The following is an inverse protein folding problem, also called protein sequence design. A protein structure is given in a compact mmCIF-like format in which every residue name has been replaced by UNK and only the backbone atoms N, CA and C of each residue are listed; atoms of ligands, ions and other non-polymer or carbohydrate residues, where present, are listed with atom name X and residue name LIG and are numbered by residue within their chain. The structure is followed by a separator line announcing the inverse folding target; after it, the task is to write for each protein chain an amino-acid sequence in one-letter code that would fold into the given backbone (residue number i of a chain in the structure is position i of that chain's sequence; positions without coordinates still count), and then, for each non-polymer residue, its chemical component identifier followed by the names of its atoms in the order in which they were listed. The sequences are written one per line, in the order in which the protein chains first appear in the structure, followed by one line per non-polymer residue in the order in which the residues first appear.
data_IF_584174577220
#
_entry.id   IF_584174577220
#
_cell.length_a   1.000
_cell.length_b   1.000
_cell.length_c   1.000
_cell.angle_alpha   90.00
_cell.angle_beta   90.00
_cell.angle_gamma   90.00
#
_symmetry.space_group_name_H-M   'P 1'
#
loop_
_entity.id
_entity.type
_entity.pdbx_description
1 polymer ?
#
# COMPACT_ATOMS: atom_id res chain seq x y z
N UNK A 1 -10.09 -16.75 20.27
CA UNK A 1 -11.32 -16.70 20.21
C UNK A 1 -12.25 -17.08 18.89
N UNK A 2 -12.90 -17.61 18.86
CA UNK A 2 -13.97 -18.15 17.73
C UNK A 2 -14.89 -17.20 17.41
N UNK A 3 -14.24 -16.26 15.44
CA UNK A 3 -14.67 -15.74 15.09
C UNK A 3 -16.21 -15.70 14.64
N UNK A 4 -17.12 -14.93 15.46
CA UNK A 4 -18.37 -14.98 14.60
C UNK A 4 -18.24 -14.38 13.47
N UNK A 5 -18.89 -15.68 12.36
CA UNK A 5 -19.05 -15.22 11.00
C UNK A 5 -19.93 -13.76 10.62
N UNK A 6 -18.84 -12.86 10.76
CA UNK A 6 -19.81 -11.39 10.26
C UNK A 6 -20.13 -11.68 8.88
N UNK A 7 -21.39 -11.25 8.71
CA UNK A 7 -22.18 -11.65 8.06
C UNK A 7 -21.52 -10.23 6.40
N UNK A 8 -20.73 -10.84 4.87
CA UNK A 8 -20.03 -10.00 4.21
C UNK A 8 -20.87 -8.46 4.06
N UNK A 9 -20.21 -7.96 3.56
CA UNK A 9 -21.05 -6.60 3.20
C UNK A 9 -21.95 -7.04 1.80
N UNK A 10 -21.51 -7.86 1.08
CA UNK A 10 -22.27 -7.74 0.02
C UNK A 10 -23.67 -8.83 0.04
N UNK A 11 -23.29 -9.42 1.13
CA UNK A 11 -24.57 -9.69 1.83
C UNK A 11 -25.39 -8.51 2.55
N UNK A 12 -25.01 -8.44 3.15
CA UNK A 12 -25.74 -7.16 3.93
C UNK A 12 -26.67 -6.27 2.98
N UNK A 13 -25.48 -6.03 2.06
CA UNK A 13 -26.09 -4.77 0.98
C UNK A 13 -27.32 -5.43 0.24
N UNK A 14 -27.43 -6.82 0.20
CA UNK A 14 -28.82 -7.49 -0.66
C UNK A 14 -29.80 -7.47 0.27
N UNK A 15 -29.40 -8.09 1.94
CA UNK A 15 -30.69 -7.56 2.86
C UNK A 15 -31.18 -6.22 3.06
N UNK A 16 -30.03 -5.48 3.19
CA UNK A 16 -30.67 -4.33 3.36
C UNK A 16 -31.48 -3.46 1.70
N UNK A 17 -31.67 -3.62 0.74
CA UNK A 17 -32.79 -4.12 0.06
C UNK A 17 -33.98 -4.79 -0.19
N UNK A 18 -34.06 -5.52 1.21
CA UNK A 18 -35.56 -6.11 1.01
C UNK A 18 -36.77 -5.65 0.84
N UNK A 19 -36.64 -4.88 2.05
CA UNK A 19 -37.52 -3.96 2.04
C UNK A 19 -38.21 -3.36 1.08
N UNK A 20 -37.30 -2.69 0.47
CA UNK A 20 -37.62 -2.07 -0.84
C UNK A 20 -38.26 -3.17 -2.05
N UNK A 21 -37.60 -4.29 -2.64
CA UNK A 21 -38.11 -5.39 -3.15
C UNK A 21 -39.63 -5.83 -2.43
N UNK A 22 -39.84 -6.04 -1.62
CA UNK A 22 -41.17 -6.06 -0.85
C UNK A 22 -42.49 -4.86 -1.26
N UNK A 23 -41.63 -4.02 -0.91
CA UNK A 23 -42.58 -2.27 -1.45
C UNK A 23 -43.05 -2.85 -2.96
N UNK A 24 -41.75 -2.84 -4.18
CA UNK A 24 -41.69 -2.94 -4.97
C UNK A 24 -43.00 -4.14 -6.08
N UNK A 25 -42.81 -5.22 -5.35
CA UNK A 25 -43.50 -6.64 -5.55
C UNK A 25 -44.94 -6.18 -4.83
N UNK A 26 -45.46 -5.57 -3.89
CA UNK A 26 -46.60 -5.93 -3.47
C UNK A 26 -47.71 -4.73 -3.48
N UNK A 27 -46.74 -3.57 -3.81
CA UNK A 27 -47.54 -2.26 -4.29
C UNK A 27 -47.61 -2.48 -5.85
N UNK A 28 -46.77 -2.98 -6.85
CA UNK A 28 -47.25 -3.46 -8.08
C UNK A 28 -48.15 -3.95 -8.18
N UNK A 29 -49.09 -4.84 -7.19
CA UNK A 29 -49.95 -5.84 -7.56
C UNK A 29 -51.80 -4.62 -6.80
N UNK A 30 -50.69 -3.39 -6.58
CA UNK A 30 -52.11 -2.58 -6.30
C UNK A 30 -52.59 -2.55 -4.39
N UNK A 31 -51.62 -3.54 -3.69
CA UNK A 31 -52.20 -3.52 -2.12
C UNK A 31 -50.95 -2.68 -1.34
N UNK A 32 -51.80 -2.06 -0.67
CA UNK A 32 -51.28 -0.89 0.39
C UNK A 32 -50.64 -1.65 1.19
N UNK A 33 -50.75 -2.86 1.41
CA UNK A 33 -50.16 -3.75 2.62
C UNK A 33 -48.33 -3.98 2.01
N UNK A 34 -47.94 -3.23 0.89
CA UNK A 34 -46.55 -3.33 0.80
C UNK A 34 -45.25 -2.51 1.27
N UNK A 35 -46.35 -1.46 1.65
CA UNK A 35 -45.84 -0.39 2.33
C UNK A 35 -45.42 -0.74 3.67
N UNK A 36 -46.14 -1.44 4.60
CA UNK A 36 -46.63 -1.62 6.03
C UNK A 36 -45.30 -2.87 5.80
N UNK A 37 -45.35 -4.08 5.22
CA UNK A 37 -44.69 -4.97 5.24
C UNK A 37 -43.43 -4.61 5.17
N UNK A 38 -42.56 -3.61 3.82
CA UNK A 38 -41.68 -2.81 4.08
C UNK A 38 -40.82 -2.19 5.27
N UNK A 39 -41.96 -1.40 5.76
CA UNK A 39 -41.71 -0.73 6.97
C UNK A 39 -41.20 -1.88 8.03
N UNK A 40 -42.04 -2.49 8.62
CA UNK A 40 -41.84 -3.73 9.39
C UNK A 40 -40.54 -4.48 9.23
N UNK A 41 -39.85 -4.84 7.72
CA UNK A 41 -38.89 -5.45 7.36
C UNK A 41 -37.56 -4.69 7.49
N UNK A 42 -38.18 -2.91 7.14
CA UNK A 42 -36.94 -2.04 7.92
C UNK A 42 -36.51 -2.27 8.75
N UNK A 43 -37.22 -1.85 9.99
CA UNK A 43 -37.04 -2.35 11.46
C UNK A 43 -36.52 -3.20 11.72
N UNK A 44 -36.78 -4.62 11.83
CA UNK A 44 -36.15 -5.58 11.84
C UNK A 44 -34.62 -5.89 10.97
N UNK A 45 -34.12 -5.04 10.14
CA UNK A 45 -33.06 -4.88 9.67
C UNK A 45 -32.06 -3.92 10.44
N UNK A 46 -32.92 -2.73 10.98
CA UNK A 46 -32.39 -1.65 11.64
C UNK A 46 -32.17 -1.80 13.04
N UNK A 47 -33.09 -1.95 13.45
CA UNK A 47 -32.97 -1.72 15.37
C UNK A 47 -31.89 -2.54 15.69
N UNK A 48 -31.45 -4.06 15.06
CA UNK A 48 -30.54 -4.56 16.03
C UNK A 48 -29.28 -3.90 15.74
N UNK A 49 -29.32 -3.16 14.35
CA UNK A 49 -27.81 -2.35 14.02
C UNK A 49 -27.66 -1.07 14.95
N UNK A 50 -28.98 -0.42 15.27
CA UNK A 50 -28.69 0.30 16.31
C UNK A 50 -28.26 0.50 17.42
N UNK A 51 -29.05 -0.95 18.01
CA UNK A 51 -28.23 -1.51 19.26
C UNK A 51 -26.24 -1.96 18.87
N UNK A 52 -25.88 -2.32 18.52
CA UNK A 52 -24.98 -2.67 17.79
C UNK A 52 -23.48 -1.46 17.62
N UNK A 53 -24.67 0.06 17.51
CA UNK A 53 -23.43 1.51 16.93
C UNK A 53 -22.87 1.26 15.51
N UNK A 54 -23.52 0.34 14.82
CA UNK A 54 -23.24 0.24 13.45
C UNK A 54 -23.98 0.49 12.38
N UNK A 55 -24.72 1.79 12.50
CA UNK A 55 -26.21 2.22 11.59
C UNK A 55 -25.36 2.75 10.30
N UNK A 56 -25.78 2.47 9.36
CA UNK A 56 -25.88 3.06 8.09
C UNK A 56 -26.78 3.46 7.21
N UNK A 57 -26.51 4.91 6.53
CA UNK A 57 -27.42 5.96 6.18
C UNK A 57 -28.60 5.14 5.15
N UNK A 58 -28.58 3.88 4.53
CA UNK A 58 -29.20 3.46 3.51
C UNK A 58 -30.16 3.07 4.50
N UNK A 59 -30.20 2.50 6.14
CA UNK A 59 -30.98 2.37 6.77
C UNK A 59 -31.96 3.05 7.93
N UNK A 60 -31.11 4.29 8.24
CA UNK A 60 -32.11 5.30 7.92
C UNK A 60 -33.10 5.99 7.50
N UNK A 61 -32.38 5.93 5.59
CA UNK A 61 -33.31 6.73 4.94
C UNK A 61 -34.26 5.46 4.72
N UNK A 62 -34.03 4.17 4.60
CA UNK A 62 -35.34 3.51 4.02
C UNK A 62 -36.28 3.31 5.31
N UNK A 63 -36.03 3.49 6.64
CA UNK A 63 -36.93 3.80 7.86
C UNK A 63 -37.57 4.69 7.94
N UNK A 64 -37.01 5.77 7.49
CA UNK A 64 -37.54 7.46 7.14
C UNK A 64 -38.50 7.24 5.87
N UNK A 65 -37.89 6.74 5.07
CA UNK A 65 -39.16 6.10 3.64
C UNK A 65 -40.23 6.06 3.60
N UNK A 66 -40.36 4.62 4.83
CA UNK A 66 -41.44 4.04 4.79
C UNK A 66 -42.17 4.26 6.02
N UNK A 67 -41.77 5.11 6.67
CA UNK A 67 -42.69 5.98 7.65
C UNK A 67 -43.17 6.52 7.23
N UNK A 68 -42.83 7.72 6.30
CA UNK A 68 -43.20 8.60 5.62
C UNK A 68 -44.38 8.39 4.42
N UNK A 69 -44.10 6.79 3.99
CA UNK A 69 -44.92 6.39 2.87
C UNK A 69 -46.39 6.07 4.00
N UNK A 70 -46.02 4.78 4.84
CA UNK A 70 -47.02 4.26 5.72
C UNK A 70 -48.19 5.33 5.98
N UNK A 71 -47.29 6.61 6.57
CA UNK A 71 -48.42 7.86 7.28
C UNK A 71 -48.69 8.59 5.96
N UNK A 72 -48.74 8.62 4.86
CA UNK A 72 -48.96 8.98 3.74
C UNK A 72 -50.69 7.92 3.17
N UNK A 73 -50.12 7.08 3.10
CA UNK A 73 -51.46 5.84 2.78
C UNK A 73 -52.72 5.81 3.98
N UNK A 74 -51.98 5.54 4.65
CA UNK A 74 -52.87 5.21 5.64
C UNK A 74 -53.72 6.38 6.61
N UNK A 75 -52.97 7.16 6.45
CA UNK A 75 -53.41 8.30 7.45
C UNK A 75 -54.07 9.59 6.32
N UNK A 76 -53.30 9.96 5.50
CA UNK A 76 -53.52 10.92 4.61
C UNK A 76 -54.17 10.61 3.37
N UNK A 77 -54.66 9.33 3.03
CA UNK A 77 -55.22 8.62 2.07
C UNK A 77 -54.23 9.02 0.79
N UNK A 78 -53.11 9.02 0.71
CA UNK A 78 -52.49 9.03 -0.45
C UNK A 78 -51.82 8.02 -1.02
N UNK A 79 -52.95 7.80 -2.26
CA UNK A 79 -52.12 6.21 -3.19
C UNK A 79 -50.80 6.68 -3.93
N UNK A 80 -50.50 7.66 -4.40
CA UNK A 80 -49.37 7.70 -4.89
C UNK A 80 -48.22 6.91 -4.60
N UNK A 81 -47.99 6.98 -3.24
CA UNK A 81 -46.87 5.75 -3.11
C UNK A 81 -47.19 4.30 -2.88
N UNK A 82 -48.79 3.93 -3.93
CA UNK A 82 -48.95 2.69 -4.30
C UNK A 82 -48.85 2.81 -5.89
N UNK A 83 -49.37 3.37 -6.02
CA UNK A 83 -49.52 3.86 -7.76
C UNK A 83 -48.19 4.24 -8.75
N UNK A 84 -47.40 5.01 -7.59
CA UNK A 84 -46.25 5.64 -8.16
C UNK A 84 -44.58 5.06 -7.65
N UNK A 85 -44.69 3.92 -6.99
CA UNK A 85 -44.20 3.09 -6.17
C UNK A 85 -42.35 2.97 -6.55
N UNK A 86 -42.41 2.83 -7.64
CA UNK A 86 -40.96 2.56 -8.68
C UNK A 86 -40.51 3.69 -8.67
N UNK A 87 -41.50 4.93 -9.22
CA UNK A 87 -40.70 6.56 -9.11
C UNK A 87 -40.32 7.06 -7.75
N UNK A 88 -40.94 7.03 -6.82
CA UNK A 88 -41.13 7.22 -5.50
C UNK A 88 -39.63 6.67 -4.99
N UNK A 89 -40.00 5.70 -5.15
CA UNK A 89 -38.95 4.38 -4.22
C UNK A 89 -37.54 4.75 -4.85
N UNK A 90 -37.02 4.51 -6.42
CA UNK A 90 -36.13 4.95 -6.62
C UNK A 90 -35.80 6.44 -6.64
N UNK A 91 -36.21 7.64 -6.75
CA UNK A 91 -36.07 8.60 -6.07
C UNK A 91 -35.76 8.92 -4.74
N UNK A 92 -35.99 8.31 -3.40
CA UNK A 92 -35.86 8.03 -2.66
C UNK A 92 -34.57 7.72 -2.37
N UNK A 93 -33.81 7.05 -3.31
CA UNK A 93 -32.91 5.81 -2.90
C UNK A 93 -31.87 6.82 -3.49
N UNK A 94 -32.06 7.82 -4.96
CA UNK A 94 -31.34 8.42 -5.41
C UNK A 94 -30.77 9.97 -4.61
N UNK A 95 -31.86 10.14 -3.50
CA UNK A 95 -31.76 11.22 -2.76
C UNK A 95 -30.71 10.76 -1.82
N UNK A 96 -31.23 9.99 -1.39
CA UNK A 96 -30.01 9.02 -0.02
C UNK A 96 -28.76 9.01 -0.79
N UNK A 97 -28.45 8.09 -2.13
CA UNK A 97 -27.30 8.06 -2.33
C UNK A 97 -26.34 9.84 -2.67
N UNK A 98 -27.23 10.36 -3.34
CA UNK A 98 -26.69 12.04 -3.41
C UNK A 98 -26.24 12.21 -2.13
N UNK A 99 -27.21 12.12 -1.37
CA UNK A 99 -26.73 13.09 0.35
C UNK A 99 -25.46 12.46 0.90
N UNK A 100 -25.43 11.07 0.76
CA UNK A 100 -24.19 10.32 1.54
C UNK A 100 -22.73 10.77 0.80
N UNK A 101 -22.85 10.80 -0.76
CA UNK A 101 -21.74 11.81 -1.35
C UNK A 101 -21.49 13.26 -0.98
N UNK A 102 -22.50 14.01 -0.73
CA UNK A 102 -22.78 15.28 0.05
C UNK A 102 -22.35 15.17 1.20
N UNK A 103 -22.12 14.73 2.21
CA UNK A 103 -21.81 14.32 3.61
C UNK A 103 -20.23 13.79 3.79
N UNK A 104 -19.70 13.59 2.46
CA UNK A 104 -18.44 12.77 2.34
C UNK A 104 -18.65 11.35 2.81
N UNK A 105 -19.79 10.49 3.30
CA UNK A 105 -19.84 9.37 3.87
C UNK A 105 -20.57 8.38 2.67
N UNK A 106 -20.17 7.97 1.72
CA UNK A 106 -20.62 7.19 0.62
C UNK A 106 -21.47 5.86 1.22
N UNK A 107 -22.79 5.74 1.00
CA UNK A 107 -23.44 4.56 1.84
C UNK A 107 -22.94 3.10 1.41
N UNK A 108 -22.13 3.38 0.34
CA UNK A 108 -21.31 1.81 0.12
C UNK A 108 -20.07 1.14 0.97
N UNK A 109 -19.70 2.64 1.82
CA UNK A 109 -18.68 2.36 2.36
C UNK A 109 -18.49 1.89 3.85
N UNK A 110 -19.91 2.11 4.26
CA UNK A 110 -20.71 1.14 5.48
C UNK A 110 -20.32 -0.86 5.38
N UNK A 111 -20.92 -0.59 3.86
CA UNK A 111 -21.30 -2.16 3.37
C UNK A 111 -19.39 -2.72 3.29
N UNK A 112 -18.56 -1.74 2.67
CA UNK A 112 -17.12 -2.29 2.37
C UNK A 112 -16.20 -2.55 3.63
N UNK A 113 -17.01 -1.42 5.00
CA UNK A 113 -16.20 -1.98 6.16
C UNK A 113 -16.35 -3.14 6.76
N UNK A 114 -17.56 -3.91 6.17
CA UNK A 114 -17.52 -5.59 6.56
C UNK A 114 -16.74 -6.27 6.18
N UNK A 115 -16.20 -6.18 4.64
CA UNK A 115 -15.42 -6.97 3.83
C UNK A 115 -14.30 -6.64 3.99
N UNK A 116 -13.66 -5.61 4.43
CA UNK A 116 -11.96 -5.13 4.75
C UNK A 116 -11.86 -4.77 6.18
N UNK A 117 -10.34 -4.62 6.54
CA UNK A 117 -9.90 -4.75 7.57
C UNK A 117 -9.91 -3.42 7.91
N UNK A 118 -9.80 -2.90 9.46
CA UNK A 118 -9.98 -1.44 9.53
C UNK A 118 -8.90 -0.34 8.85
N UNK A 119 -7.52 -1.22 8.77
CA UNK A 119 -6.73 -0.21 8.38
C UNK A 119 -6.75 0.55 6.83
N UNK A 120 -7.97 -0.09 6.24
CA UNK A 120 -8.60 0.17 4.78
C UNK A 120 -9.13 1.51 4.98
N UNK A 121 -9.41 1.48 5.64
CA UNK A 121 -11.29 2.35 6.00
C UNK A 121 -10.46 3.93 6.06
N UNK A 122 -9.52 4.47 6.04
CA UNK A 122 -8.71 5.75 5.89
C UNK A 122 -8.02 5.75 4.52
N UNK A 123 -7.32 5.25 4.06
CA UNK A 123 -7.15 4.70 2.64
C UNK A 123 -7.81 5.62 1.28
N UNK A 124 -6.89 6.49 0.69
CA UNK A 124 -7.22 7.49 0.15
C UNK A 124 -7.85 6.62 -1.22
N UNK A 125 -8.08 5.47 -1.75
CA UNK A 125 -8.19 4.99 -2.85
C UNK A 125 -9.30 4.23 -2.43
N UNK A 126 -9.36 3.42 -1.40
CA UNK A 126 -10.31 2.69 -0.57
C UNK A 126 -11.68 4.03 -0.48
N UNK A 127 -11.54 4.97 -0.20
CA UNK A 127 -12.62 5.68 -0.18
C UNK A 127 -12.97 6.28 -1.34
N UNK A 128 -12.01 6.51 -2.62
CA UNK A 128 -12.36 7.34 -3.46
C UNK A 128 -13.20 5.74 -4.58
N UNK A 129 -13.01 4.58 -4.30
CA UNK A 129 -13.46 3.28 -5.13
C UNK A 129 -14.75 3.79 -4.58
N UNK A 130 -15.21 3.63 -2.86
CA UNK A 130 -16.91 4.02 -2.66
C UNK A 130 -17.54 4.68 -3.08
N UNK A 131 -17.12 6.17 -3.07
CA UNK A 131 -17.64 7.35 -3.87
C UNK A 131 -17.98 6.62 -5.12
N UNK A 132 -16.77 6.73 -5.86
CA UNK A 132 -17.32 6.08 -7.52
C UNK A 132 -18.39 4.96 -7.29
N UNK A 133 -18.31 3.94 -6.67
CA UNK A 133 -19.67 3.02 -6.66
C UNK A 133 -20.57 3.93 -6.30
N UNK A 134 -20.80 4.46 -5.43
CA UNK A 134 -21.90 5.05 -4.98
C UNK A 134 -23.04 6.19 -5.92
N UNK A 135 -21.57 6.97 -6.60
CA UNK A 135 -21.94 7.63 -7.48
C UNK A 135 -22.65 6.99 -9.02
N UNK A 136 -22.23 5.54 -9.06
CA UNK A 136 -22.86 4.48 -10.37
C UNK A 136 -24.06 4.49 -9.58
N UNK A 137 -24.78 3.95 -8.04
CA UNK A 137 -25.54 3.90 -7.70
C UNK A 137 -26.50 5.37 -8.07
N UNK A 138 -26.35 6.17 -7.76
CA UNK A 138 -27.19 7.21 -7.78
C UNK A 138 -27.64 7.75 -9.15
N UNK A 139 -26.67 7.26 -9.83
CA UNK A 139 -26.86 7.39 -11.54
C UNK A 139 -28.17 6.29 -11.77
N UNK A 140 -28.30 5.08 -11.57
CA UNK A 140 -28.61 3.89 -11.84
C UNK A 140 -29.93 4.57 -10.82
N UNK A 141 -30.24 4.87 -9.84
CA UNK A 141 -31.40 4.65 -9.10
C UNK A 141 -32.57 6.02 -9.97
N UNK A 142 -31.55 7.06 -10.14
CA UNK A 142 -31.96 8.46 -10.92
C UNK A 142 -32.35 7.94 -12.15
N UNK A 143 -31.48 6.86 -13.12
CA UNK A 143 -32.57 6.20 -14.26
C UNK A 143 -33.38 5.35 -13.99
N UNK A 144 -33.62 4.56 -12.99
CA UNK A 144 -34.97 4.00 -12.83
C UNK A 144 -36.36 4.71 -12.22
N UNK A 145 -35.46 5.67 -11.91
CA UNK A 145 -36.63 6.74 -11.45
C UNK A 145 -37.36 7.16 -12.93
N UNK A 146 -36.46 7.68 -13.82
CA UNK A 146 -36.82 8.22 -14.94
C UNK A 146 -37.36 7.06 -16.01
N UNK A 147 -36.57 5.98 -15.91
CA UNK A 147 -37.59 5.09 -16.59
C UNK A 147 -38.92 4.34 -16.13
N UNK A 148 -39.25 4.60 -14.74
CA UNK A 148 -40.43 4.29 -14.18
C UNK A 148 -41.45 5.75 -14.42
N UNK A 149 -41.02 6.50 -15.28
CA UNK A 149 -41.93 7.42 -15.41
C UNK A 149 -42.28 8.18 -16.44
N UNK A 150 -41.45 7.91 -17.61
CA UNK A 150 -41.31 7.98 -18.88
C UNK A 150 -42.08 6.22 -20.25
N UNK A 151 -41.53 4.96 -19.20
CA UNK A 151 -42.21 3.65 -19.66
C UNK A 151 -43.53 2.89 -19.42
N UNK A 152 -43.79 2.34 -20.12
CA UNK A 152 -44.89 1.54 -19.80
C UNK A 152 -44.54 -0.22 -19.43
N UNK A 153 -45.26 -0.59 -18.48
CA UNK A 153 -45.32 -1.93 -18.35
C UNK A 153 -45.17 -2.50 -19.46
N UNK A 154 -44.13 -4.01 -19.64
CA UNK A 154 -43.26 -4.52 -19.39
C UNK A 154 -42.16 -3.72 -19.49
N UNK A 155 -41.73 -2.92 -20.02
CA UNK A 155 -40.51 -2.62 -20.50
C UNK A 155 -39.75 -1.80 -19.24
N UNK A 156 -40.80 -1.23 -18.18
CA UNK A 156 -40.09 -0.90 -17.21
C UNK A 156 -39.32 -1.93 -16.27
N UNK A 157 -40.19 -2.73 -15.96
CA UNK A 157 -39.62 -3.99 -15.15
C UNK A 157 -38.27 -4.60 -15.58
N UNK A 158 -38.20 -4.58 -16.99
CA UNK A 158 -37.30 -5.75 -17.91
C UNK A 158 -35.99 -4.24 -17.58
N UNK A 159 -35.85 -3.41 -18.27
CA UNK A 159 -34.81 -2.52 -18.17
C UNK A 159 -34.24 -1.55 -16.49
N UNK A 160 -35.45 -1.70 -15.36
CA UNK A 160 -34.73 -1.92 -14.06
C UNK A 160 -34.18 -2.85 -13.95
N UNK A 161 -34.56 -3.89 -13.96
CA UNK A 161 -33.47 -4.73 -13.36
C UNK A 161 -32.57 -5.24 -14.12
N UNK A 162 -32.15 -5.02 -15.30
CA UNK A 162 -30.80 -4.95 -16.17
C UNK A 162 -30.14 -4.10 -15.55
N UNK A 163 -30.92 -2.99 -15.08
CA UNK A 163 -29.72 -1.42 -14.77
C UNK A 163 -29.10 -1.72 -13.91
N UNK A 164 -30.16 -2.66 -12.38
CA UNK A 164 -29.71 -3.04 -11.13
C UNK A 164 -28.70 -4.37 -11.32
N UNK A 165 -28.67 -5.00 -11.98
CA UNK A 165 -27.80 -6.35 -12.26
C UNK A 165 -26.54 -5.61 -12.95
N UNK A 166 -26.55 -4.40 -13.74
CA UNK A 166 -25.16 -3.82 -14.04
C UNK A 166 -24.80 -3.35 -12.63
N UNK A 167 -25.41 -2.69 -11.90
CA UNK A 167 -24.69 -1.98 -10.94
C UNK A 167 -24.17 -3.00 -9.84
N UNK A 168 -24.45 -4.41 -9.36
CA UNK A 168 -24.52 -5.32 -8.65
C UNK A 168 -23.14 -5.84 -9.12
N UNK A 169 -23.03 -5.96 -10.81
CA UNK A 169 -21.62 -6.63 -11.22
C UNK A 169 -20.68 -5.56 -11.16
N UNK A 170 -21.03 -4.75 -11.84
CA UNK A 170 -20.29 -3.33 -11.45
C UNK A 170 -19.42 -3.45 -9.58
N UNK A 171 -20.51 -3.45 -8.75
CA UNK A 171 -20.21 -3.24 -7.15
C UNK A 171 -18.96 -4.68 -6.45
N UNK A 172 -19.14 -5.66 -7.60
CA UNK A 172 -18.40 -6.52 -7.16
C UNK A 172 -16.41 -6.57 -8.14
N UNK A 173 -16.96 -6.20 -9.35
CA UNK A 173 -15.55 -6.50 -10.15
C UNK A 173 -15.06 -5.02 -9.66
N UNK A 174 -15.28 -3.74 -9.88
CA UNK A 174 -14.63 -2.26 -10.16
C UNK A 174 -14.09 -2.25 -8.41
N UNK A 175 -14.74 -2.63 -7.42
CA UNK A 175 -13.38 -2.76 -6.13
C UNK A 175 -11.73 -3.83 -6.66
N UNK A 176 -12.62 -4.31 -7.11
CA UNK A 176 -11.76 -5.72 -7.58
C UNK A 176 -10.11 -5.43 -8.07
N UNK A 177 -10.59 -4.35 -9.38
CA UNK A 177 -9.72 -4.25 -10.78
C UNK A 177 -8.85 -2.85 -10.17
N UNK A 178 -9.65 -2.01 -9.53
CA UNK A 178 -9.45 -0.44 -9.44
C UNK A 178 -8.40 -0.49 -9.19
N UNK A 179 -7.74 -0.84 -7.66
CA UNK A 179 -6.35 -0.38 -6.65
C UNK A 179 -5.59 -1.02 -7.79
N UNK A 180 -5.49 -2.50 -8.57
CA UNK A 180 -4.30 -2.58 -9.49
C UNK A 180 -4.16 -1.62 -10.74
N UNK A 181 -5.40 -1.10 -10.97
CA UNK A 181 -5.01 -0.17 -12.15
C UNK A 181 -4.71 0.80 -12.12
N UNK A 182 -4.57 1.53 -10.72
CA UNK A 182 -4.80 2.95 -10.36
C UNK A 182 -2.80 2.92 -10.14
N UNK A 183 -2.84 1.83 -8.95
CA UNK A 183 -0.90 1.19 -9.20
C UNK A 183 -0.47 1.22 -10.58
N UNK A 184 -0.92 0.58 -11.29
CA UNK A 184 -0.09 -0.02 -12.44
C UNK A 184 -0.35 1.16 -14.02
N UNK A 185 -1.23 2.42 -13.29
CA UNK A 185 -1.23 2.51 -14.85
C UNK A 185 -0.50 4.12 -15.24
N UNK A 186 0.57 4.04 -14.09
CA UNK A 186 1.68 5.46 -14.66
C UNK A 186 3.11 4.56 -15.24
N UNK A 187 3.00 2.95 -14.21
CA UNK A 187 4.07 2.06 -14.52
C UNK A 187 3.47 1.34 -15.52
N UNK A 188 2.43 0.81 -16.61
CA UNK A 188 2.25 0.59 -18.04
C UNK A 188 2.55 1.66 -18.87
N UNK A 189 2.82 2.96 -18.65
CA UNK A 189 3.98 4.04 -19.72
C UNK A 189 5.38 3.63 -19.42
N UNK A 190 5.58 2.85 -18.84
CA UNK A 190 7.16 2.76 -19.08
C UNK A 190 7.47 1.26 -19.35
N UNK A 191 6.42 0.95 -18.50
CA UNK A 191 6.59 -0.77 -18.80
C UNK A 191 7.25 -1.01 -20.58
N UNK A 192 8.29 -1.77 -20.08
CA UNK A 192 9.17 -2.60 -22.01
C UNK A 192 9.49 -3.60 -21.52
N UNK A 193 9.99 -4.47 -22.49
CA UNK A 193 9.98 -5.76 -22.31
C UNK A 193 11.00 -5.99 -23.50
N UNK A 194 12.19 -6.89 -23.51
CA UNK A 194 13.25 -7.08 -24.19
C UNK A 194 13.50 -8.51 -24.65
N UNK A 195 13.27 -9.55 -25.60
CA UNK A 195 13.54 -10.65 -25.48
C UNK A 195 15.08 -10.50 -25.52
N UNK A 196 16.05 -11.42 -24.58
CA UNK A 196 17.20 -11.22 -24.32
C UNK A 196 17.96 -12.89 -24.38
N UNK A 197 18.17 -13.72 -25.44
CA UNK A 197 19.36 -15.29 -25.00
C UNK A 197 20.48 -14.91 -24.64
N UNK A 198 20.35 -14.99 -23.15
CA UNK A 198 22.22 -15.24 -23.04
C UNK A 198 23.30 -16.14 -23.62
N UNK A 199 22.54 -17.06 -24.44
CA UNK A 199 23.33 -18.14 -25.42
C UNK A 199 23.43 -17.83 -26.24
N UNK A 200 22.87 -17.05 -26.96
CA UNK A 200 23.42 -16.03 -28.16
C UNK A 200 24.99 -16.05 -27.59
N UNK A 201 25.57 -16.32 -28.93
CA UNK A 201 26.77 -16.20 -29.73
C UNK A 201 27.04 -14.52 -30.17
N UNK A 202 27.86 -13.64 -29.28
CA UNK A 202 27.99 -12.18 -29.82
C UNK A 202 29.35 -11.58 -30.17
N UNK A 203 29.22 -10.54 -31.06
CA UNK A 203 30.60 -10.72 -32.21
C UNK A 203 30.92 -9.58 -30.50
N UNK A 204 32.48 -8.69 -30.57
CA UNK A 204 32.99 -8.32 -29.83
C UNK A 204 32.43 -7.21 -28.47
N UNK A 205 31.86 -6.70 -29.48
CA UNK A 205 31.54 -5.53 -28.91
C UNK A 205 30.01 -5.19 -28.58
N UNK A 206 29.31 -6.63 -28.95
CA UNK A 206 27.77 -6.74 -28.40
C UNK A 206 27.61 -6.99 -27.44
N UNK A 207 26.66 -6.37 -26.48
CA UNK A 207 26.37 -6.57 -25.02
C UNK A 207 25.10 -7.18 -25.35
N UNK A 208 24.43 -7.73 -23.81
CA UNK A 208 23.45 -7.95 -23.99
C UNK A 208 22.83 -6.45 -22.75
N UNK A 209 23.13 -5.66 -22.21
CA UNK A 209 22.97 -4.91 -21.16
C UNK A 209 24.14 -3.97 -21.23
N UNK A 210 23.71 -2.42 -21.23
CA UNK A 210 24.79 -1.70 -21.26
C UNK A 210 24.22 -1.07 -19.67
N UNK A 211 25.06 -0.71 -18.75
CA UNK A 211 24.92 0.23 -17.17
C UNK A 211 25.45 1.54 -17.34
N UNK A 212 24.66 2.59 -17.31
CA UNK A 212 25.76 3.37 -17.01
C UNK A 212 25.52 4.36 -15.65
N UNK A 213 27.27 4.30 -15.16
CA UNK A 213 27.32 4.42 -14.03
C UNK A 213 27.77 3.12 -12.88
N UNK A 214 28.85 3.33 -12.49
CA UNK A 214 29.24 1.93 -11.77
C UNK A 214 29.34 2.49 -10.10
N UNK A 215 28.15 3.07 -9.52
CA UNK A 215 27.69 3.32 -7.98
C UNK A 215 27.13 1.78 -8.19
N UNK A 216 27.00 1.93 -6.33
CA UNK A 216 26.35 0.77 -5.78
C UNK A 216 25.71 -0.04 -6.44
N UNK A 217 24.29 0.74 -7.03
CA UNK A 217 23.00 0.47 -7.66
C UNK A 217 23.22 -0.77 -9.10
N UNK A 218 24.08 0.34 -9.97
CA UNK A 218 24.59 -0.31 -11.42
C UNK A 218 25.76 -1.24 -11.32
N UNK A 219 26.54 -1.65 -10.44
CA UNK A 219 27.25 -2.80 -9.48
C UNK A 219 26.27 -3.62 -9.24
N UNK A 220 25.87 -3.32 -8.73
CA UNK A 220 24.62 -4.51 -7.97
C UNK A 220 23.98 -5.11 -9.00
N UNK A 221 23.20 -4.44 -10.24
CA UNK A 221 22.11 -5.10 -11.27
C UNK A 221 23.72 -5.60 -11.87
N UNK A 222 24.64 -5.07 -12.33
CA UNK A 222 25.77 -5.53 -13.12
C UNK A 222 25.79 -7.40 -12.75
N UNK A 223 26.15 -7.37 -11.38
CA UNK A 223 26.95 -8.32 -10.66
C UNK A 223 25.60 -9.61 -10.99
N UNK A 224 24.38 -9.51 -10.58
CA UNK A 224 23.24 -10.07 -10.63
C UNK A 224 22.97 -10.49 -11.83
N UNK A 225 23.12 -9.41 -13.04
CA UNK A 225 23.01 -10.12 -14.37
C UNK A 225 23.89 -10.80 -15.29
N UNK A 226 25.15 -10.41 -15.18
CA UNK A 226 26.26 -11.14 -15.28
C UNK A 226 26.00 -13.20 -14.72
N UNK A 227 25.65 -12.76 -13.46
CA UNK A 227 25.33 -14.13 -12.70
C UNK A 227 24.52 -15.33 -13.63
N UNK A 228 23.48 -14.35 -13.88
CA UNK A 228 21.99 -14.96 -14.85
C UNK A 228 22.95 -15.72 -16.57
N UNK A 229 24.08 -14.87 -16.90
CA UNK A 229 24.44 -15.23 -17.97
C UNK A 229 24.85 -14.29 -18.91
N UNK A 230 23.97 -12.52 -18.31
CA UNK A 230 23.95 -11.55 -19.64
C UNK A 230 25.46 -11.47 -19.73
N UNK A 231 25.25 -10.83 -20.80
CA UNK A 231 27.28 -9.98 -20.95
C UNK A 231 26.62 -9.11 -20.74
N UNK A 232 27.42 -8.29 -19.83
CA UNK A 232 27.48 -6.89 -19.42
C UNK A 232 28.27 -5.93 -19.69
N UNK A 233 27.79 -4.79 -19.84
CA UNK A 233 28.98 -3.48 -19.70
C UNK A 233 28.42 -2.63 -18.74
N UNK A 234 29.90 -2.26 -18.00
CA UNK A 234 29.16 -1.13 -17.20
C UNK A 234 30.56 -0.03 -17.61
N UNK A 235 29.87 1.26 -17.61
CA UNK A 235 30.31 2.06 -18.24
C UNK A 235 30.90 3.56 -16.81
N UNK A 236 32.03 3.83 -16.30
CA UNK A 236 31.79 4.76 -15.38
C UNK A 236 32.62 5.99 -16.01
N UNK A 237 32.51 7.27 -16.04
CA UNK A 237 32.87 8.22 -16.42
C UNK A 237 34.01 8.80 -15.39
N UNK A 238 34.29 8.28 -13.82
CA UNK A 238 34.85 8.23 -12.71
C UNK A 238 36.28 7.23 -13.30
N UNK A 239 37.24 7.99 -12.28
CA UNK A 239 38.93 6.71 -12.63
C UNK A 239 38.36 5.61 -11.69
N UNK A 240 37.00 5.45 -10.86
CA UNK A 240 37.67 4.11 -9.58
C UNK A 240 35.39 4.15 -10.16
N UNK A 241 35.14 2.72 -9.50
CA UNK A 241 34.19 2.50 -8.98
C UNK A 241 33.51 2.96 -7.86
N UNK A 242 32.16 2.59 -7.36
CA UNK A 242 31.64 2.76 -6.40
C UNK A 242 30.82 3.99 -6.05
N UNK A 243 30.76 4.98 -6.72
CA UNK A 243 29.73 6.09 -6.47
C UNK A 243 30.05 6.42 -5.24
N UNK A 244 28.72 7.36 -4.16
CA UNK A 244 28.85 7.88 -2.92
C UNK A 244 29.54 5.93 -1.91
N UNK A 245 29.49 4.98 -2.34
CA UNK A 245 29.63 3.80 -1.55
C UNK A 245 31.67 4.20 -2.75
N UNK A 246 31.93 4.57 -2.39
CA UNK A 246 33.67 5.36 -2.94
C UNK A 246 34.63 5.70 -1.19
N UNK A 247 35.89 5.36 -1.97
CA UNK A 247 36.74 5.82 -0.53
C UNK A 247 38.17 6.30 -1.77
N UNK A 248 38.58 7.72 -0.74
CA UNK A 248 39.92 8.28 -1.37
C UNK A 248 41.14 8.44 -0.29
N UNK A 249 41.68 8.30 -0.43
CA UNK A 249 42.68 8.97 0.44
C UNK A 249 44.05 9.89 0.06
N UNK A 250 44.14 10.64 1.24
CA UNK A 250 44.63 11.93 1.83
C UNK A 250 45.49 11.64 2.89
N UNK A 251 46.70 12.54 2.42
CA UNK A 251 47.96 12.29 3.61
C UNK A 251 47.82 11.00 4.21
N UNK A 252 48.04 9.87 3.92
CA UNK A 252 47.81 8.51 5.13
C UNK A 252 46.54 8.31 5.22
N UNK A 253 45.73 9.03 5.10
CA UNK A 253 44.39 8.72 5.40
C UNK A 253 43.22 7.76 4.27
N UNK A 254 42.62 7.25 4.87
CA UNK A 254 41.05 6.88 4.03
C UNK A 254 40.30 7.37 4.04
N UNK A 255 39.41 8.16 3.57
CA UNK A 255 38.07 8.74 3.75
C UNK A 255 37.04 8.42 2.96
N UNK A 256 35.61 7.63 3.26
CA UNK A 256 34.58 7.64 2.86
C UNK A 256 34.10 8.74 2.01
N UNK A 257 33.63 8.36 0.62
CA UNK A 257 33.04 9.86 0.06
C UNK A 257 31.90 9.91 0.42
N UNK A 258 30.83 8.74 1.32
CA UNK A 258 29.19 9.20 1.46
C UNK A 258 28.87 7.47 2.11
N UNK A 259 29.67 6.55 2.59
CA UNK A 259 28.79 5.79 3.11
C UNK A 259 29.46 5.81 4.57
N UNK A 260 29.12 6.00 5.66
CA UNK A 260 28.94 5.50 7.05
C UNK A 260 28.51 4.41 7.39
N UNK A 261 27.39 3.63 6.98
CA UNK A 261 26.60 2.90 8.02
C UNK A 261 25.97 2.00 6.73
N UNK A 262 25.77 1.05 7.22
CA UNK A 262 25.05 -0.15 6.18
C UNK A 262 24.39 -0.85 6.63
N UNK A 263 22.85 -0.88 6.71
CA UNK A 263 22.02 -1.91 6.86
C UNK A 263 21.74 -2.87 6.31
N UNK A 264 20.64 -3.73 6.59
CA UNK A 264 20.72 -4.80 5.52
C UNK A 264 21.23 -6.67 5.74
N UNK A 265 22.09 -6.03 6.85
CA UNK A 265 23.40 -7.70 6.53
C UNK A 265 22.53 -8.26 8.37
N UNK A 266 21.51 -8.75 8.63
CA UNK A 266 20.98 -9.61 9.25
C UNK A 266 20.17 -10.99 7.94
N UNK A 267 20.41 -11.98 9.24
CA UNK A 267 19.73 -13.48 8.40
C UNK A 267 18.58 -12.95 7.11
N UNK A 268 17.71 -12.18 6.96
CA UNK A 268 16.69 -12.08 6.13
C UNK A 268 16.75 -10.53 5.40
N UNK A 269 18.24 -9.52 5.42
CA UNK A 269 18.07 -8.90 4.98
C UNK A 269 18.25 -8.27 3.76
N UNK A 270 18.19 -7.57 3.24
CA UNK A 270 18.69 -7.05 1.30
C UNK A 270 20.20 -7.73 1.08
N UNK A 271 20.73 -7.15 2.10
CA UNK A 271 22.36 -6.85 1.39
C UNK A 271 22.57 -8.49 2.10
N UNK A 272 22.35 -9.31 3.05
CA UNK A 272 22.71 -10.55 3.28
C UNK A 272 22.07 -11.31 1.71
N UNK A 273 20.68 -11.44 1.39
CA UNK A 273 20.36 -12.09 0.00
C UNK A 273 21.37 -11.55 -0.89
N UNK A 274 21.74 -10.51 -1.36
CA UNK A 274 22.79 -9.86 -2.52
C UNK A 274 23.91 -10.70 -2.21
N UNK A 275 24.60 -10.72 -0.85
CA UNK A 275 25.44 -11.79 -0.78
C UNK A 275 25.60 -13.06 -1.10
N UNK A 276 24.96 -13.76 -0.58
CA UNK A 276 24.45 -15.00 -0.93
C UNK A 276 23.92 -15.07 -2.08
N UNK A 277 23.35 -14.42 -2.83
CA UNK A 277 23.05 -14.31 -4.37
C UNK A 277 24.71 -14.99 -5.14
N UNK A 278 25.48 -13.46 -4.73
CA UNK A 278 26.70 -13.86 -5.27
C UNK A 278 28.03 -14.37 -4.79
N UNK A 279 27.47 -15.49 -4.05
CA UNK A 279 28.56 -16.36 -3.00
C UNK A 279 29.72 -15.43 -2.20
N UNK A 280 29.13 -14.30 -2.12
CA UNK A 280 30.02 -13.36 -1.16
C UNK A 280 30.07 -13.62 0.38
N UNK A 281 31.29 -14.02 0.79
CA UNK A 281 30.90 -13.49 2.57
C UNK A 281 30.80 -12.33 3.08
N UNK A 282 29.88 -11.82 4.27
CA UNK A 282 29.72 -10.84 5.05
C UNK A 282 31.19 -10.66 5.98
N UNK A 283 31.42 -11.44 6.49
CA UNK A 283 32.89 -11.36 7.41
C UNK A 283 34.18 -10.70 6.41
N UNK A 284 34.07 -10.87 5.28
CA UNK A 284 35.14 -10.75 4.50
C UNK A 284 35.13 -9.16 4.18
N UNK A 285 33.57 -8.78 4.06
CA UNK A 285 33.55 -7.05 2.98
C UNK A 285 32.84 -6.38 4.84
N UNK A 286 32.56 -6.54 5.50
CA UNK A 286 31.60 -5.87 6.54
C UNK A 286 31.89 -6.29 7.55
N UNK A 287 32.38 -5.15 8.87
CA UNK A 287 32.27 -5.41 10.20
C UNK A 287 31.22 -4.67 11.02
N UNK A 288 30.58 -5.07 12.19
CA UNK A 288 29.56 -4.59 12.81
C UNK A 288 29.97 -3.06 13.33
N UNK A 289 29.31 -2.49 13.30
CA UNK A 289 29.53 -0.72 13.24
C UNK A 289 29.28 -0.54 14.70
N UNK A 290 29.62 0.49 15.56
CA UNK A 290 29.56 1.00 16.90
C UNK A 290 28.99 2.38 17.03
N UNK A 291 27.76 2.56 17.85
CA UNK A 291 27.14 4.33 17.48
C UNK A 291 27.14 4.55 18.90
N UNK A 292 27.44 6.01 19.08
CA UNK A 292 27.06 6.97 20.18
C UNK A 292 26.74 8.13 19.89
N UNK A 293 25.39 8.43 20.39
CA UNK A 293 24.43 10.10 20.48
C UNK A 293 24.84 10.90 21.32
N UNK A 294 25.25 11.78 21.23
CA UNK A 294 26.15 13.08 21.95
C UNK A 294 24.39 13.78 22.05
N UNK A 295 24.07 13.36 23.69
CA UNK A 295 22.53 14.04 23.41
C UNK A 295 22.28 15.11 24.69
N UNK A 296 21.90 16.38 24.90
CA UNK A 296 22.02 17.29 25.47
C UNK A 296 23.72 16.81 26.93
N UNK A 297 24.77 16.97 25.80
CA UNK A 297 25.90 17.23 26.77
C UNK A 297 26.11 15.51 27.07
N UNK A 298 25.33 15.18 27.21
CA UNK A 298 25.61 13.44 27.50
C UNK A 298 25.85 12.38 26.39
N UNK A 299 26.74 11.55 26.65
CA UNK A 299 27.10 10.48 25.72
C UNK A 299 26.15 8.86 26.09
N UNK A 300 25.91 8.88 24.97
CA UNK A 300 24.87 8.05 25.12
C UNK A 300 25.13 6.34 24.03
N UNK A 301 26.10 5.70 24.66
CA UNK A 301 26.52 3.98 23.80
C UNK A 301 25.04 3.39 23.30
N UNK A 302 25.17 3.45 21.93
CA UNK A 302 23.78 3.00 21.43
C UNK A 302 24.31 0.99 21.69
N UNK A 303 23.70 0.49 22.29
CA UNK A 303 23.97 -1.08 22.05
C UNK A 303 23.49 -1.60 20.97
N UNK A 304 24.29 -2.55 20.38
CA UNK A 304 23.83 -3.43 19.11
C UNK A 304 23.53 -4.40 19.41
N UNK A 305 22.35 -4.54 20.51
CA UNK A 305 21.17 -5.68 20.44
C UNK A 305 20.48 -4.80 20.99
N UNK A 306 19.41 -5.03 20.30
CA UNK A 306 17.69 -4.11 20.30
C UNK A 306 17.13 -4.17 21.76
N UNK A 307 17.50 -5.37 22.27
CA UNK A 307 17.03 -5.79 23.87
C UNK A 307 17.62 -4.73 24.88
N UNK A 308 18.94 -4.74 24.81
CA UNK A 308 19.52 -3.64 25.55
C UNK A 308 19.43 -2.27 25.56
N UNK A 309 19.14 -1.80 24.12
CA UNK A 309 18.75 -0.59 23.72
C UNK A 309 17.37 -0.11 24.37
N UNK A 310 16.66 -1.04 24.04
CA UNK A 310 15.24 -0.88 24.56
C UNK A 310 15.41 -0.88 26.20
N UNK A 311 15.98 -1.51 26.95
CA UNK A 311 16.04 -1.58 28.24
C UNK A 311 17.34 0.00 28.62
N UNK A 312 18.21 0.22 28.21
CA UNK A 312 19.10 1.55 28.01
C UNK A 312 17.55 2.64 27.70
N UNK A 313 17.08 2.33 26.75
CA UNK A 313 15.96 3.81 26.79
C UNK A 313 15.00 4.12 28.44
N UNK A 314 14.61 2.45 28.58
CA UNK A 314 13.69 2.60 29.42
C UNK A 314 14.25 2.71 31.14
N UNK A 315 15.49 2.69 31.44
CA UNK A 315 16.32 3.21 32.28
C UNK A 315 16.62 4.84 32.53
N UNK A 316 16.40 5.31 31.58
CA UNK A 316 16.33 7.23 30.83
C UNK A 316 15.31 7.65 30.95
N UNK A 317 14.17 6.75 30.62
CA UNK A 317 13.19 7.23 30.81
C UNK A 317 12.09 6.40 31.07
N UNK A 318 11.82 6.08 32.52
CA UNK A 318 10.88 5.02 33.42
C UNK A 318 9.40 4.75 33.37
N UNK A 319 8.77 6.56 32.79
CA UNK A 319 7.38 6.44 32.61
C UNK A 319 7.15 5.79 31.65
N UNK A 320 7.52 5.72 30.51
CA UNK A 320 7.77 5.53 29.00
C UNK A 320 7.87 3.85 28.67
N UNK A 321 8.41 3.26 29.44
CA UNK A 321 8.99 2.01 29.89
C UNK A 321 7.80 1.32 29.00
N UNK A 322 6.81 0.79 29.40
CA UNK A 322 5.73 -0.13 28.45
C UNK A 322 5.39 0.14 26.99
N UNK A 323 5.61 1.51 27.17
CA UNK A 323 5.05 2.72 25.58
C UNK A 323 6.31 2.18 24.86
N UNK A 324 7.63 2.15 25.26
CA UNK A 324 9.29 1.55 24.10
C UNK A 324 8.69 0.60 24.26
N UNK A 325 9.01 -0.50 24.89
CA UNK A 325 8.71 -1.98 24.91
C UNK A 325 7.82 -2.05 23.37
N UNK A 326 6.37 -1.09 23.84
CA UNK A 326 5.38 -1.72 22.66
C UNK A 326 5.62 -1.29 21.35
N UNK A 327 6.56 -0.31 21.51
CA UNK A 327 6.68 0.88 20.26
C UNK A 327 7.97 0.01 18.87
N UNK A 328 8.95 -1.16 20.00
CA UNK A 328 9.71 -1.61 19.23
C UNK A 328 9.23 -2.79 18.73
N UNK A 329 8.55 -3.50 19.60
CA UNK A 329 7.78 -4.51 19.06
C UNK A 329 6.81 -4.20 17.78
N UNK A 330 6.22 -3.08 17.82
CA UNK A 330 5.23 -3.16 16.66
C UNK A 330 6.41 -2.88 15.25
N UNK A 331 7.51 -1.61 15.78
CA UNK A 331 8.96 -1.50 14.80
C UNK A 331 9.00 -3.23 13.94
N UNK A 332 9.44 -3.74 14.88
CA UNK A 332 9.68 -5.03 14.41
C UNK A 332 9.11 -5.95 13.47
N UNK A 333 7.87 -5.84 14.27
CA UNK A 333 6.45 -6.69 13.15
C UNK A 333 6.15 -5.67 11.79
N UNK A 334 6.32 -4.60 11.94
CA UNK A 334 6.24 -3.98 10.59
C UNK A 334 7.68 -4.36 9.51
N UNK A 335 8.40 -4.44 10.28
CA UNK A 335 10.03 -4.46 9.50
C UNK A 335 9.69 -5.69 9.11
N UNK A 336 10.09 -6.91 9.97
CA UNK A 336 9.90 -8.03 9.09
C UNK A 336 8.54 -8.33 7.98
N UNK A 337 7.53 -7.67 8.07
CA UNK A 337 6.60 -7.84 7.23
C UNK A 337 7.06 -7.12 5.85
N UNK A 338 7.40 -5.52 5.83
CA UNK A 338 8.01 -4.90 4.70
C UNK A 338 9.18 -6.27 4.15
N UNK A 339 9.93 -6.93 5.16
CA UNK A 339 10.84 -7.99 4.28
C UNK A 339 10.66 -9.36 4.31
N UNK A 340 9.13 -9.48 4.32
CA UNK A 340 8.80 -10.78 4.05
C UNK A 340 9.21 -11.74 3.36
N UNK A 341 8.80 -10.69 2.07
CA UNK A 341 8.31 -11.78 0.24
C UNK A 341 9.76 -11.34 -0.44
N UNK A 342 10.99 -10.98 0.71
CA UNK A 342 12.34 -10.48 -0.24
C UNK A 342 13.33 -12.10 -0.51
N UNK A 343 12.93 -13.02 0.14
CA UNK A 343 13.49 -14.76 -0.39
C UNK A 343 13.07 -14.49 -1.82
N UNK A 344 11.95 -13.85 -2.54
CA UNK A 344 11.40 -14.32 -4.04
C UNK A 344 12.89 -13.28 -4.71
N UNK A 345 12.70 -11.50 -4.49
CA UNK A 345 13.62 -10.70 -5.03
C UNK A 345 14.57 -10.40 -4.27
N UNK A 346 15.09 -10.47 -3.18
CA UNK A 346 15.91 -9.73 -2.57
C UNK A 346 15.24 -8.31 -1.82
N UNK A 347 14.56 -7.37 -2.23
CA UNK A 347 13.78 -6.12 -2.10
C UNK A 347 12.28 -6.56 -2.12
N UNK A 348 11.85 -5.60 -0.76
CA UNK A 348 10.21 -5.06 -0.65
C UNK A 348 10.12 -4.61 -2.41
N UNK A 349 8.90 -4.72 -2.91
CA UNK A 349 8.75 -4.48 -4.19
C UNK A 349 7.37 -3.28 -4.07
N UNK A 350 7.53 -2.46 -5.06
CA UNK A 350 6.51 -1.24 -4.87
C UNK A 350 5.46 -2.07 -5.32
N UNK A 351 3.90 -1.09 -5.41
CA UNK A 351 2.72 -1.16 -5.37
C UNK A 351 2.30 -2.40 -6.92
N UNK A 352 3.09 -1.65 -7.73
CA UNK A 352 3.61 -2.15 -9.33
C UNK A 352 3.56 -2.87 -9.67
N UNK A 353 4.80 -3.07 -9.17
CA UNK A 353 5.85 -4.36 -9.36
C UNK A 353 4.63 -5.74 -8.44
N UNK A 354 4.25 -5.18 -7.46
CA UNK A 354 3.26 -6.35 -6.79
C UNK A 354 2.17 -6.83 -7.78
N UNK A 355 1.33 -5.86 -8.29
CA UNK A 355 0.30 -6.36 -9.41
C UNK A 355 1.20 -6.83 -10.27
N UNK A 356 2.64 -6.33 -11.22
CA UNK A 356 2.82 -7.14 -12.20
C UNK A 356 3.17 -8.78 -12.14
N UNK A 357 4.05 -8.92 -10.95
CA UNK A 357 4.58 -10.40 -10.26
C UNK A 357 3.75 -11.00 -9.92
N UNK A 358 3.06 -10.70 -8.53
CA UNK A 358 2.00 -11.54 -7.90
C UNK A 358 0.51 -11.54 -8.54
N UNK A 359 -0.02 -10.60 -9.24
CA UNK A 359 -1.17 -10.62 -9.69
C UNK A 359 -2.08 -9.30 -9.07
N UNK A 360 -3.27 -8.54 -9.57
CA UNK A 360 -3.98 -7.96 -9.10
C UNK A 360 -4.64 -8.17 -7.09
N UNK A 361 -4.70 -9.11 -7.08
CA UNK A 361 -5.09 -9.95 -6.26
C UNK A 361 -4.08 -9.68 -4.87
N UNK A 362 -2.71 -9.82 -5.16
CA UNK A 362 -1.93 -9.78 -4.02
C UNK A 362 -1.92 -8.40 -3.32
N UNK A 363 -1.92 -7.49 -4.31
CA UNK A 363 -1.87 -6.21 -3.83
C UNK A 363 -3.27 -5.65 -2.90
N UNK A 364 -4.47 -6.24 -3.34
CA UNK A 364 -5.97 -6.38 -2.48
C UNK A 364 -5.54 -7.46 -1.27
N UNK A 365 -4.90 -7.90 -1.24
CA UNK A 365 -5.08 -8.62 0.41
C UNK A 365 -3.45 -8.06 1.11
N UNK A 366 -2.93 -7.25 0.23
CA UNK A 366 -1.34 -6.66 0.82
C UNK A 366 -1.52 -6.42 2.50
N UNK A 367 -1.99 -4.89 2.64
CA UNK A 367 -2.92 -4.79 3.85
C UNK A 367 -3.11 -5.58 5.06
N UNK A 368 -3.78 -6.79 4.59
CA UNK A 368 -3.87 -8.03 5.25
C UNK A 368 -3.25 -8.80 5.59
N UNK A 369 -2.44 -8.91 4.33
CA UNK A 369 -0.69 -9.46 5.07
C UNK A 369 0.09 -8.87 5.68
N UNK A 370 0.10 -7.34 5.53
CA UNK A 370 1.35 -6.66 6.03
C UNK A 370 0.39 -5.49 7.07
N UNK A 371 -0.40 -5.83 7.82
CA UNK A 371 -0.69 -4.73 8.60
C UNK A 371 -0.50 -3.90 9.31
N UNK A 372 0.68 -4.03 9.92
CA UNK A 372 1.26 -3.54 11.26
C UNK A 372 2.38 -2.53 9.67
N UNK A 373 3.00 -3.02 8.20
CA UNK A 373 3.94 -2.36 7.83
C UNK A 373 3.00 -1.16 6.98
N UNK A 374 1.71 -1.48 7.21
CA UNK A 374 0.52 -0.98 5.89
C UNK A 374 0.44 0.01 7.27
N UNK A 375 0.26 0.07 8.20
CA UNK A 375 0.06 0.91 9.12
C UNK A 375 1.21 2.21 9.50
N UNK A 376 2.37 1.41 8.87
CA UNK A 376 3.59 2.55 8.93
C UNK A 376 3.91 3.22 7.45
N UNK A 377 3.12 3.13 6.67
CA UNK A 377 3.17 3.30 5.18
C UNK A 377 2.12 4.93 5.34
N UNK A 378 1.36 4.68 6.13
CA UNK A 378 -0.39 5.20 5.82
C UNK A 378 0.06 6.89 6.92
N UNK A 379 1.56 6.42 7.91
CA UNK A 379 1.64 7.71 8.40
C UNK A 379 2.75 8.75 8.62
N UNK A 380 2.84 9.52 9.20
CA UNK A 380 4.53 10.53 9.05
C UNK A 380 5.23 9.42 10.62
N UNK A 381 6.22 9.89 10.20
CA UNK A 381 7.19 8.99 11.97
C UNK A 381 6.97 9.72 13.07
N UNK A 382 6.74 11.72 12.83
CA UNK A 382 6.14 11.94 14.44
C UNK A 382 4.57 11.61 14.22
N UNK A 383 4.27 11.37 13.78
CA UNK A 383 2.71 10.50 14.10
C UNK A 383 2.76 8.92 14.64
N UNK A 384 3.89 8.24 14.43
CA UNK A 384 4.12 6.92 15.06
C UNK A 384 4.75 7.38 16.22
N UNK A 385 5.56 8.36 16.45
CA UNK A 385 6.05 8.76 18.02
C UNK A 385 5.17 9.53 18.75
N UNK A 386 4.34 10.06 18.52
CA UNK A 386 3.12 10.42 18.94
C UNK A 386 2.24 9.59 19.38
N UNK A 387 1.80 8.74 18.85
CA UNK A 387 1.10 8.01 19.40
C UNK A 387 1.28 6.70 20.87
N UNK A 388 2.68 6.66 20.52
CA UNK A 388 3.25 6.08 21.89
C UNK A 388 4.37 7.03 22.73
N UNK A 389 4.03 7.79 22.51
CA UNK A 389 5.20 8.65 23.21
C UNK A 389 4.50 10.37 23.68
N UNK A 390 4.66 10.17 24.97
CA UNK A 390 4.55 12.12 25.57
C UNK A 390 5.76 12.45 25.84
N UNK A 391 6.84 11.97 26.05
CA UNK A 391 8.72 12.61 26.22
C UNK A 391 8.86 13.16 25.28
N UNK A 392 9.10 14.27 25.12
CA UNK A 392 9.64 14.96 23.69
C UNK A 392 11.06 14.57 23.61
N UNK A 393 11.89 14.30 24.88
CA UNK A 393 13.34 13.88 24.59
C UNK A 393 13.49 12.37 24.32
N UNK A 394 12.90 11.53 24.27
CA UNK A 394 12.56 10.19 24.04
C UNK A 394 11.84 10.10 22.26
N UNK A 395 11.29 11.23 22.16
CA UNK A 395 11.16 11.28 20.31
C UNK A 395 11.97 11.84 19.82
N UNK A 396 12.80 12.92 20.29
CA UNK A 396 14.00 13.46 19.67
C UNK A 396 15.42 12.43 19.67
N UNK A 397 15.34 11.54 20.41
CA UNK A 397 16.37 10.63 20.72
C UNK A 397 16.13 9.64 19.62
N UNK A 398 15.07 9.18 19.44
CA UNK A 398 14.84 8.32 18.24
C UNK A 398 14.62 8.96 16.47
N UNK A 399 15.09 9.93 16.71
CA UNK A 399 14.96 10.96 15.59
C UNK A 399 16.34 10.85 15.26
N UNK A 400 17.46 10.51 15.88
CA UNK A 400 18.72 10.88 15.57
C UNK A 400 19.36 10.22 14.65
N UNK A 401 18.82 9.29 13.99
CA UNK A 401 19.73 9.13 12.99
C UNK A 401 18.23 9.31 11.71
N UNK A 402 17.44 10.61 11.28
CA UNK A 402 16.73 11.03 10.51
C UNK A 402 17.06 11.71 9.42
N UNK A 403 18.67 11.94 9.74
CA UNK A 403 19.43 12.32 8.84
C UNK A 403 19.95 11.36 7.73
N UNK A 404 19.88 10.41 7.71
CA UNK A 404 19.64 9.10 6.65
C UNK A 404 18.59 9.23 5.85
N UNK A 405 17.38 10.10 5.92
CA UNK A 405 16.55 10.68 4.87
C UNK A 405 16.53 11.82 4.42
N UNK A 406 16.95 12.78 4.99
CA UNK A 406 17.22 14.14 4.95
C UNK A 406 16.01 15.03 5.55
N UNK A 407 14.65 14.96 5.75
CA UNK A 407 14.20 15.49 6.23
C UNK A 407 13.05 15.11 7.63
N UNK A 408 12.60 16.06 7.76
CA UNK A 408 11.54 16.42 9.04
C UNK A 408 10.71 14.80 9.25
N UNK A 409 10.59 14.94 10.84
CA UNK A 409 9.81 13.58 11.07
C UNK A 409 8.09 14.00 10.65
N UNK A 410 7.85 15.10 10.60
CA UNK A 410 6.82 15.38 10.48
C UNK A 410 6.19 15.51 9.05
N UNK A 411 6.93 15.46 7.89
CA UNK A 411 7.14 15.14 6.50
C UNK A 411 7.50 13.84 6.09
N UNK A 412 8.55 12.86 6.69
CA UNK A 412 8.41 12.10 6.40
C UNK A 412 7.71 10.52 6.74
N UNK A 413 7.97 9.19 5.71
CA UNK A 413 6.69 8.48 5.64
C UNK A 413 7.23 7.73 6.96
N UNK A 414 6.94 7.30 8.10
CA UNK A 414 6.70 6.46 9.19
C UNK A 414 7.73 5.06 8.37
N UNK A 415 7.24 4.23 7.28
CA UNK A 415 7.87 3.87 6.48
C UNK A 415 9.51 3.79 6.29
N UNK A 416 9.29 5.08 5.73
CA UNK A 416 11.13 5.35 5.03
C UNK A 416 12.07 5.38 6.75
N UNK A 417 11.22 6.41 7.46
CA UNK A 417 12.38 6.18 9.11
C UNK A 417 12.44 4.60 9.39
N UNK A 418 11.47 4.06 9.36
CA UNK A 418 11.66 2.60 10.05
C UNK A 418 12.37 1.47 9.47
N UNK A 419 12.84 1.89 7.88
CA UNK A 419 13.91 1.54 6.72
C UNK A 419 15.38 1.71 7.06
N UNK A 420 15.15 3.56 7.28
CA UNK A 420 16.30 4.08 7.01
C UNK A 420 16.79 4.57 8.34
N UNK A 421 16.27 4.28 9.35
CA UNK A 421 16.51 4.49 10.80
C UNK A 421 15.91 3.72 12.10
N UNK A 422 15.74 3.53 12.27
CA UNK A 422 14.77 2.50 12.89
C UNK A 422 15.65 0.98 13.00
N UNK A 423 15.70 0.65 11.83
CA UNK A 423 16.27 -0.75 11.59
C UNK A 423 17.40 -0.90 12.07
N UNK A 424 18.37 0.30 12.07
CA UNK A 424 19.46 0.10 12.79
C UNK A 424 19.72 0.50 14.16
N UNK A 425 18.57 0.19 14.89
CA UNK A 425 18.05 0.03 16.47
C UNK A 425 17.98 -1.38 16.54
N UNK A 426 17.25 -1.85 15.76
CA UNK A 426 16.33 -3.04 15.75
C UNK A 426 17.76 -4.24 15.27
N UNK A 427 18.56 -4.14 14.08
CA UNK A 427 19.44 -4.73 13.46
C UNK A 427 21.06 -4.84 14.01
N UNK A 428 21.24 -3.53 14.24
CA UNK A 428 22.31 -2.80 14.26
C UNK A 428 22.87 -2.46 12.58
N UNK A 429 23.61 -1.62 12.78
CA UNK A 429 24.98 -1.33 11.59
C UNK A 429 25.96 -1.93 11.10
N UNK A 430 26.61 -1.74 9.87
CA UNK A 430 27.93 -2.36 9.50
C UNK A 430 28.65 -1.33 9.00
N UNK A 431 30.11 -1.14 8.68
CA UNK A 431 31.17 -0.86 8.22
C UNK A 431 31.68 -1.29 6.90
N UNK A 432 31.96 -1.49 5.67
CA UNK A 432 32.82 -1.95 4.73
C UNK A 432 33.95 -1.90 5.26
N UNK A 433 34.70 -3.53 5.74
CA UNK A 433 36.06 -3.74 5.97
C UNK A 433 36.72 -2.62 5.22
N UNK A 434 37.53 -2.17 5.60
CA UNK A 434 38.98 -1.22 4.49
C UNK A 434 38.18 -0.13 4.13
N UNK A 435 37.06 0.52 4.02
CA UNK A 435 36.30 1.77 3.57
C UNK A 435 35.51 0.85 2.29
N UNK A 436 34.51 1.92 2.34
CA UNK A 436 33.37 1.60 1.24
C UNK A 436 34.11 1.01 -0.29
N UNK A 437 35.47 1.67 -0.52
CA UNK A 437 35.27 1.45 -1.98
C UNK A 437 35.86 -0.33 -1.98
N UNK A 438 36.25 -1.28 -1.11
CA UNK A 438 36.36 -2.52 -1.50
C UNK A 438 34.92 -3.14 -1.46
N UNK A 439 33.91 -3.01 -0.93
CA UNK A 439 32.67 -3.45 -1.56
C UNK A 439 32.19 -3.23 -2.80
N UNK A 440 32.82 -1.74 -3.68
CA UNK A 440 32.10 -1.88 -4.66
C UNK A 440 33.65 -2.62 -5.82
N UNK A 441 35.05 -2.60 -5.29
CA UNK A 441 35.52 -3.54 -6.23
C UNK A 441 35.05 -4.84 -6.02
N UNK A 442 34.64 -5.83 -5.22
CA UNK A 442 34.15 -6.78 -4.54
C UNK A 442 33.12 -6.90 -5.94
N UNK A 443 31.83 -6.46 -5.93
CA UNK A 443 30.80 -6.44 -6.71
C UNK A 443 31.97 -6.13 -8.52
N UNK A 444 32.76 -4.86 -8.66
CA UNK A 444 33.25 -5.17 -9.74
C UNK A 444 33.91 -6.60 -10.19
N UNK A 445 34.59 -7.22 -9.05
CA UNK A 445 35.11 -8.28 -9.83
C UNK A 445 34.59 -9.38 -9.99
N UNK A 446 33.28 -9.37 -9.26
CA UNK A 446 32.36 -10.22 -9.78
C UNK A 446 31.79 -10.25 -11.02
N UNK A 447 31.25 -9.27 -11.34
CA UNK A 447 30.87 -8.83 -12.68
C UNK A 447 31.99 -9.26 -13.63
N UNK A 448 33.79 -8.91 -13.18
CA UNK A 448 34.39 -9.19 -14.63
C UNK A 448 34.48 -10.73 -15.09
N UNK A 449 34.62 -11.24 -13.60
CA UNK A 449 34.82 -13.12 -13.41
C UNK A 449 33.53 -13.96 -13.60
N UNK A 450 32.27 -13.16 -13.94
CA UNK A 450 31.26 -13.25 -14.79
C UNK A 450 30.65 -13.29 -16.40
N UNK A 451 31.97 -12.78 -17.17
CA UNK A 451 32.10 -12.56 -18.58
C UNK A 451 31.36 -10.90 -18.86
N UNK A 452 31.21 -10.23 -17.68
CA UNK A 452 31.03 -8.82 -17.51
C UNK A 452 32.13 -7.85 -18.04
N UNK A 453 32.11 -6.54 -18.48
CA UNK A 453 33.15 -5.45 -18.53
C UNK A 453 32.64 -4.55 -17.69
N UNK A 454 33.77 -4.05 -17.02
CA UNK A 454 33.39 -2.46 -16.18
C UNK A 454 34.48 -1.67 -17.01
N UNK A 455 34.35 -0.58 -17.54
CA UNK A 455 35.34 0.82 -18.29
C UNK A 455 35.19 1.94 -17.04
N UNK A 456 36.29 2.08 -16.72
CA UNK A 456 36.76 3.42 -16.27
C UNK A 456 37.01 4.44 -17.03
N UNK A 457 36.85 5.97 -16.56
CA UNK A 457 36.84 7.13 -17.58
C UNK A 457 36.43 7.10 -18.94
N UNK A 458 34.70 6.45 -18.94
CA UNK A 458 34.15 6.27 -19.86
C UNK A 458 32.80 7.18 -20.01
N UNK A 459 32.90 8.05 -19.98
CA UNK A 459 32.05 9.36 -20.10
C UNK A 459 30.92 8.82 -21.46
N UNK A 460 29.39 8.69 -20.53
CA UNK A 460 28.70 8.74 -21.73
C UNK A 460 27.83 9.50 -21.83
N UNK A 461 28.27 10.10 -23.05
CA UNK A 461 28.08 11.34 -23.77
C UNK A 461 26.46 11.49 -24.44
N UNK A 462 25.68 10.37 -25.03
CA UNK A 462 24.69 10.16 -25.58
C UNK A 462 24.07 9.08 -25.42
N UNK A 463 22.81 8.65 -25.18
CA UNK A 463 21.79 7.32 -25.53
C UNK A 463 21.32 7.38 -26.77
N UNK A 464 21.43 6.51 -27.46
CA UNK A 464 21.27 6.34 -28.71
C UNK A 464 19.48 5.44 -28.66
N UNK A 465 18.92 6.22 -29.32
CA UNK A 465 17.20 5.59 -29.46
C UNK A 465 16.84 5.45 -31.17
N UNK A 466 16.35 4.69 -31.58
CA UNK A 466 15.83 4.46 -32.93
C UNK A 466 14.44 4.42 -32.34
N UNK A 467 13.17 4.59 -33.61
CA UNK A 467 12.08 4.41 -33.19
C UNK A 467 11.79 3.80 -31.68
N UNK A 468 11.68 4.92 -31.29
CA UNK A 468 11.67 4.97 -29.29
C UNK A 468 12.02 3.73 -28.42
N UNK A 469 12.79 3.33 -28.98
CA UNK A 469 13.61 2.14 -28.25
C UNK A 469 15.51 2.72 -28.08
N UNK A 470 15.89 2.55 -27.14
CA UNK A 470 17.29 2.47 -26.87
C UNK A 470 17.91 1.55 -27.87
N UNK A 471 19.53 1.53 -28.66
CA UNK A 471 20.40 0.65 -29.24
C UNK A 471 21.42 0.86 -28.94
N UNK A 472 21.82 1.98 -28.13
CA UNK A 472 23.54 1.83 -27.75
C UNK A 472 23.13 3.12 -26.34
#
# INVERSE_FOLDING_TARGET
MKSKRKVSGQIYILISFIPWIFYWIICSLGNGLGVVIALVASLIITVPQICRKTINLMDIATVLYFTIAATGVFIFNLDIFIENSGFLGYSALFLMALFSLVVKQPFTFQVSKRDYPEIYWRDRLFLAINNIITGVWAMIFLANATIFLLLKTPFTILFSNILIALGIVFSIVFPLKMPAHFASKEFKRYDWNIRVDPQKSKEENEYDIIIVGAGVGGLTCGALLSKRGYRVLVLEQHSRVGGYCSSFARRGFVFNSGVEDVSGLWEKGPISYLLKELGLRKEDLFVKNTRRIIFKGKAIDVPNDPNQFIKLLSEMFPEEEKNIAAFFNEARKAYEECYQDTHHYGVPLPSELIVKVYGEKKLLDYPKEHPHFYDWMNKTFNQKLDKYFENEDLKTLLCALIGYVGSEPEKISAASALTASISYFLYGGYYPRGGAQNFAEALRGFIEAHGGRVLLRHRVDKILVENGRVVG
#
